data_IF_601073538669
#
_entry.id   IF_601073538669
#
_cell.length_a   1.000
_cell.length_b   1.000
_cell.length_c   1.000
_cell.angle_alpha   90.00
_cell.angle_beta   90.00
_cell.angle_gamma   90.00
#
_symmetry.space_group_name_H-M   'P 1'
#
loop_
_entity.id
_entity.type
_entity.pdbx_description
1 polymer ?
#
# COMPACT_ATOMS: atom_id res chain seq x y z
N UNK A 1 4.79 42.21 -0.97
CA UNK A 1 4.84 41.46 -1.09
C UNK A 1 4.06 40.99 0.19
N UNK A 2 3.41 39.90 -0.44
CA UNK A 2 2.48 39.13 0.52
C UNK A 2 2.94 37.61 0.06
N UNK A 3 3.53 37.15 0.90
CA UNK A 3 4.09 35.57 0.58
C UNK A 3 2.58 34.30 0.60
N UNK A 4 2.59 33.75 -0.62
CA UNK A 4 1.68 32.71 -0.80
C UNK A 4 1.21 32.21 0.00
N UNK A 5 -0.48 32.22 1.02
CA UNK A 5 -0.58 30.91 1.62
C UNK A 5 -1.16 29.90 0.08
N UNK A 6 -0.38 29.08 0.26
CA UNK A 6 -0.75 27.69 0.33
C UNK A 6 -1.62 26.85 0.86
N UNK A 7 -2.89 27.36 0.44
CA UNK A 7 -4.11 26.49 0.46
C UNK A 7 -4.25 25.26 0.74
N UNK A 8 -3.22 24.39 1.14
CA UNK A 8 -3.50 22.99 0.85
C UNK A 8 -5.07 23.07 0.85
N UNK A 9 -5.73 22.50 -0.20
CA UNK A 9 -6.70 21.80 -0.23
C UNK A 9 -7.03 20.65 0.24
N UNK A 10 -8.04 20.86 1.39
CA UNK A 10 -8.07 19.53 2.23
C UNK A 10 -8.74 18.10 1.39
N UNK A 11 -7.96 17.36 0.68
CA UNK A 11 -8.31 16.62 0.30
C UNK A 11 -9.00 14.83 0.59
N UNK A 12 -9.51 14.97 1.80
CA UNK A 12 -10.50 14.05 2.39
C UNK A 12 -9.35 14.15 4.08
N UNK A 13 -10.12 13.25 4.70
CA UNK A 13 -9.68 12.74 6.41
C UNK A 13 -10.73 11.81 6.78
N UNK A 14 -10.31 10.92 7.43
CA UNK A 14 -10.93 10.29 8.54
C UNK A 14 -11.57 10.61 9.83
N UNK A 15 -12.79 10.33 10.06
CA UNK A 15 -13.30 10.42 11.83
C UNK A 15 -12.34 10.12 12.49
N UNK A 16 -11.59 10.48 13.47
CA UNK A 16 -11.46 9.87 14.95
C UNK A 16 -11.77 9.27 15.62
N UNK A 17 -11.33 7.57 15.78
CA UNK A 17 -11.54 6.75 16.36
C UNK A 17 -10.65 6.23 17.26
N UNK A 18 -10.56 5.18 18.37
CA UNK A 18 -10.15 4.71 19.22
C UNK A 18 -9.18 4.00 19.18
N UNK A 19 -7.48 3.95 19.38
CA UNK A 19 -6.75 2.91 18.96
C UNK A 19 -7.21 1.64 19.00
N UNK A 20 -6.66 0.76 18.50
CA UNK A 20 -6.69 -0.52 18.77
C UNK A 20 -6.10 -1.57 19.09
N UNK A 21 -5.10 -1.11 18.82
CA UNK A 21 -3.56 -1.31 20.35
C UNK A 21 -3.69 -1.04 21.76
N UNK A 22 -4.40 0.43 21.64
CA UNK A 22 -4.94 0.76 23.10
C UNK A 22 -6.11 0.07 24.00
N UNK A 23 -7.25 -0.09 22.89
CA UNK A 23 -8.30 -1.36 22.73
C UNK A 23 -7.76 -2.70 22.82
N UNK A 24 -7.00 -3.32 22.52
CA UNK A 24 -6.67 -4.47 22.76
C UNK A 24 -5.42 -4.47 23.95
N UNK A 25 -4.82 -3.89 24.46
CA UNK A 25 -4.28 -3.77 26.18
C UNK A 25 -5.13 -3.53 27.11
N UNK A 26 -6.28 -3.40 27.11
CA UNK A 26 -7.62 -3.30 28.22
C UNK A 26 -7.63 -4.89 28.59
N UNK A 27 -7.13 -5.77 27.67
CA UNK A 27 -8.19 -7.03 27.55
C UNK A 27 -9.51 -7.24 27.83
N UNK A 28 -10.20 -6.98 26.58
CA UNK A 28 -11.58 -7.00 26.80
C UNK A 28 -11.86 -8.11 26.57
N UNK A 29 -12.59 -8.99 27.48
CA UNK A 29 -13.59 -10.13 27.25
C UNK A 29 -14.50 -9.92 25.92
N UNK A 30 -15.11 -8.73 25.47
CA UNK A 30 -15.90 -8.89 23.89
C UNK A 30 -15.23 -7.05 23.51
N UNK A 31 -15.29 -7.68 21.55
CA UNK A 31 -15.28 -6.89 20.98
C UNK A 31 -16.22 -6.41 20.37
N UNK A 32 -16.00 -4.64 20.48
CA UNK A 32 -17.09 -4.01 20.34
C UNK A 32 -17.52 -4.19 18.91
N UNK A 33 -18.72 -3.76 18.98
CA UNK A 33 -19.71 -4.66 17.64
C UNK A 33 -19.21 -3.98 16.22
N UNK A 34 -18.77 -2.77 16.29
CA UNK A 34 -18.06 -1.66 15.28
C UNK A 34 -16.86 -2.69 14.49
N UNK A 35 -16.24 -3.38 15.44
CA UNK A 35 -14.99 -4.50 14.67
C UNK A 35 -15.63 -5.83 14.49
N UNK A 36 -16.81 -6.12 14.80
CA UNK A 36 -17.65 -7.80 14.20
C UNK A 36 -17.75 -7.69 12.65
N UNK A 37 -16.93 -8.39 11.76
CA UNK A 37 -17.54 -8.73 10.61
C UNK A 37 -18.67 -9.84 10.88
N UNK A 38 -19.49 -10.15 9.75
CA UNK A 38 -20.45 -10.87 9.44
C UNK A 38 -19.69 -11.77 8.65
N UNK A 39 -20.10 -13.47 8.99
CA UNK A 39 -19.24 -14.46 8.97
C UNK A 39 -19.42 -14.36 7.42
N UNK A 40 -20.24 -14.08 6.76
CA UNK A 40 -20.56 -14.35 5.36
C UNK A 40 -19.10 -13.27 4.66
N UNK A 41 -18.84 -11.78 5.22
CA UNK A 41 -17.96 -10.82 4.93
C UNK A 41 -16.69 -11.28 5.27
N UNK A 42 -15.94 -12.59 5.64
CA UNK A 42 -15.24 -12.95 6.61
C UNK A 42 -14.49 -14.62 5.80
N UNK A 43 -15.76 -15.30 5.47
CA UNK A 43 -15.51 -16.47 5.16
C UNK A 43 -16.16 -16.79 3.60
N UNK A 44 -16.35 -15.86 2.74
CA UNK A 44 -16.02 -16.21 1.43
C UNK A 44 -15.16 -16.74 1.07
N UNK A 45 -15.47 -17.77 0.38
CA UNK A 45 -14.42 -18.77 -0.12
C UNK A 45 -13.13 -18.92 -0.06
N UNK A 46 -12.98 -19.09 1.75
CA UNK A 46 -11.37 -19.25 2.47
C UNK A 46 -11.15 -21.00 1.70
N UNK A 47 -10.63 -21.01 0.21
CA UNK A 47 -10.12 -22.27 0.87
C UNK A 47 -9.30 -22.98 1.88
N UNK A 48 -9.59 -24.01 2.28
CA UNK A 48 -9.01 -24.84 3.41
C UNK A 48 -7.55 -24.97 2.28
N UNK A 49 -6.85 -24.05 2.24
CA UNK A 49 -5.49 -24.31 0.97
C UNK A 49 -4.45 -25.18 1.78
N UNK A 50 -4.41 -26.70 1.35
CA UNK A 50 -3.76 -27.25 2.21
C UNK A 50 -2.64 -26.79 2.17
N UNK A 51 -1.81 -25.95 1.02
CA UNK A 51 -0.62 -25.48 0.87
C UNK A 51 -0.87 -23.92 0.74
N UNK A 52 -0.16 -22.93 1.16
CA UNK A 52 0.07 -21.53 1.15
C UNK A 52 0.43 -21.10 -0.59
N UNK A 53 -0.22 -20.60 -1.60
CA UNK A 53 0.13 -20.31 -3.03
C UNK A 53 1.51 -19.41 -2.58
N UNK A 54 2.92 -20.13 -2.66
CA UNK A 54 3.81 -19.06 -3.53
C UNK A 54 3.67 -18.47 -4.62
N UNK A 55 3.65 -17.27 -4.76
CA UNK A 55 3.38 -16.05 -5.36
C UNK A 55 4.57 -15.83 -6.10
N UNK A 56 4.75 -16.07 -7.57
CA UNK A 56 6.04 -15.61 -8.21
C UNK A 56 7.26 -14.97 -7.49
N UNK A 57 8.24 -15.11 -7.97
CA UNK A 57 9.40 -14.82 -6.93
C UNK A 57 10.48 -14.19 -8.75
N UNK A 58 10.48 -12.57 -8.15
CA UNK A 58 11.75 -11.83 -8.96
C UNK A 58 12.69 -11.67 -8.67
N UNK A 59 13.93 -11.59 -8.71
CA UNK A 59 15.60 -11.48 -8.37
C UNK A 59 16.07 -10.12 -9.33
N UNK A 60 16.29 -9.33 -8.64
CA UNK A 60 17.43 -8.73 -9.29
C UNK A 60 18.75 -8.54 -9.06
N UNK A 61 19.09 -9.51 -9.74
CA UNK A 61 20.52 -9.98 -9.47
C UNK A 61 21.53 -9.22 -10.47
N UNK A 62 22.10 -8.42 -10.05
CA UNK A 62 23.50 -7.71 -10.63
C UNK A 62 24.84 -8.52 -10.98
N UNK A 63 24.93 -9.33 -11.48
CA UNK A 63 25.96 -9.67 -11.79
C UNK A 63 27.15 -9.28 -13.11
N UNK A 64 27.63 -8.27 -13.22
CA UNK A 64 28.24 -6.99 -13.97
C UNK A 64 28.22 -5.83 -13.86
N UNK A 65 28.84 -5.41 -13.28
CA UNK A 65 29.68 -3.79 -13.09
C UNK A 65 29.46 -2.87 -14.39
N UNK A 66 29.08 -1.87 -14.59
CA UNK A 66 29.57 -1.00 -15.42
C UNK A 66 27.90 -0.83 -16.69
N UNK A 67 27.09 -1.77 -16.77
CA UNK A 67 25.80 -1.36 -17.55
C UNK A 67 24.60 -2.24 -16.63
N UNK A 68 23.58 -1.55 -16.06
CA UNK A 68 23.21 -1.95 -15.11
C UNK A 68 21.74 -2.73 -16.13
N UNK A 69 22.14 -3.99 -16.95
CA UNK A 69 21.04 -4.89 -17.53
C UNK A 69 20.47 -5.74 -16.38
N UNK A 70 19.17 -5.55 -15.42
CA UNK A 70 18.96 -6.80 -14.96
C UNK A 70 18.29 -7.28 -15.72
N UNK A 71 18.95 -8.96 -15.53
CA UNK A 71 18.81 -10.16 -16.71
C UNK A 71 17.35 -11.16 -15.46
N UNK A 72 16.04 -10.25 -15.93
CA UNK A 72 14.88 -10.84 -15.57
C UNK A 72 15.12 -12.30 -16.69
N UNK A 73 14.49 -13.58 -15.62
CA UNK A 73 14.46 -14.20 -16.77
C UNK A 73 12.81 -14.59 -17.39
N UNK A 74 12.64 -13.87 -18.72
CA UNK A 74 11.46 -13.33 -18.85
C UNK A 74 10.63 -14.32 -19.75
N UNK A 75 10.87 -15.78 -19.53
CA UNK A 75 10.12 -16.61 -21.07
C UNK A 75 9.14 -17.27 -20.50
N UNK A 76 8.24 -16.96 -18.89
CA UNK A 76 7.60 -17.26 -18.81
C UNK A 76 6.50 -16.80 -17.10
N UNK A 77 6.79 -15.46 -16.62
CA UNK A 77 6.25 -14.85 -16.23
C UNK A 77 4.56 -13.88 -16.62
N UNK A 78 3.86 -14.80 -17.43
CA UNK A 78 2.32 -14.21 -17.45
C UNK A 78 2.12 -12.39 -16.91
N UNK A 79 1.14 -11.67 -17.21
CA UNK A 79 0.95 -10.94 -16.53
C UNK A 79 -0.13 -10.84 -15.59
N UNK A 80 0.13 -10.04 -14.36
CA UNK A 80 -0.71 -10.62 -13.41
C UNK A 80 0.43 -10.82 -11.84
N UNK A 81 0.67 -9.74 -11.67
CA UNK A 81 1.65 -9.14 -10.79
C UNK A 81 1.61 -9.01 -9.47
N UNK A 82 1.11 -9.55 -8.38
CA UNK A 82 1.56 -9.97 -7.64
C UNK A 82 2.65 -11.00 -6.92
N UNK A 83 3.61 -10.60 -6.90
CA UNK A 83 5.55 -10.90 -7.07
C UNK A 83 6.17 -10.71 -4.96
N UNK A 84 7.39 -11.66 -5.20
CA UNK A 84 7.98 -11.33 -4.09
C UNK A 84 9.36 -10.78 -4.72
N UNK A 85 9.92 -10.10 -4.61
CA UNK A 85 11.06 -9.40 -5.03
C UNK A 85 12.35 -9.46 -4.38
N UNK A 86 13.15 -10.47 -4.75
CA UNK A 86 14.70 -10.74 -4.04
C UNK A 86 15.69 -9.74 -4.35
N UNK A 87 17.14 -9.88 -3.86
CA UNK A 87 17.97 -9.31 -4.09
C UNK A 87 17.87 -7.98 -4.93
N UNK A 88 17.05 -7.03 -4.51
CA UNK A 88 16.38 -5.79 -4.38
C UNK A 88 17.93 -4.55 -4.47
N UNK A 89 18.47 -4.69 -3.53
CA UNK A 89 19.81 -4.30 -2.85
C UNK A 89 19.30 -3.17 -1.74
N UNK A 90 18.41 -3.23 -1.43
CA UNK A 90 17.67 -2.72 -0.13
C UNK A 90 17.79 -2.98 0.91
N UNK A 91 18.50 -4.32 1.35
CA UNK A 91 18.63 -4.88 2.80
C UNK A 91 18.68 -4.07 3.87
N UNK A 92 19.51 -3.39 3.77
CA UNK A 92 20.06 -2.73 5.28
C UNK A 92 19.23 -1.49 5.27
N UNK A 93 18.27 -0.38 4.09
CA UNK A 93 17.85 0.80 4.54
C UNK A 93 15.95 -0.35 5.34
N UNK A 94 15.85 -0.97 4.82
CA UNK A 94 14.65 -2.06 4.96
C UNK A 94 14.90 -2.37 6.62
N UNK A 95 15.94 -3.35 6.77
CA UNK A 95 16.25 -3.53 8.33
C UNK A 95 16.16 -2.69 9.33
N UNK A 96 16.44 -1.19 9.05
CA UNK A 96 16.75 0.14 9.76
C UNK A 96 15.57 0.34 9.89
N UNK A 97 14.25 0.14 8.85
CA UNK A 97 13.13 0.52 8.73
C UNK A 97 11.99 -0.40 9.14
N UNK A 98 12.51 -1.14 9.11
CA UNK A 98 11.81 -2.34 10.34
C UNK A 98 11.84 -2.01 11.57
N UNK A 99 13.44 -1.96 12.25
CA UNK A 99 14.01 -1.44 13.58
C UNK A 99 12.81 -0.07 14.05
N UNK A 100 12.83 1.01 13.61
CA UNK A 100 12.61 1.84 13.92
C UNK A 100 10.91 2.12 14.03
N UNK A 101 10.31 1.45 13.13
CA UNK A 101 8.74 0.92 13.16
C UNK A 101 8.51 0.44 14.20
N UNK A 102 9.39 -0.97 14.53
CA UNK A 102 8.76 -1.89 15.83
C UNK A 102 8.25 -0.43 16.99
N UNK A 103 9.91 -0.01 17.31
CA UNK A 103 10.58 1.10 18.25
C UNK A 103 9.17 1.94 18.39
N UNK A 104 8.71 2.75 17.47
CA UNK A 104 7.61 3.59 17.54
C UNK A 104 6.32 2.96 18.01
N UNK A 105 5.78 2.42 17.55
CA UNK A 105 4.44 1.26 17.68
C UNK A 105 4.84 0.15 19.05
N UNK A 106 5.54 0.26 19.75
CA UNK A 106 6.17 0.23 21.50
C UNK A 106 6.21 1.64 22.06
N UNK A 107 6.40 2.34 21.45
CA UNK A 107 6.13 3.36 22.16
C UNK A 107 4.84 3.94 23.12
N UNK A 108 4.91 4.48 24.37
CA UNK A 108 3.25 4.72 24.62
C UNK A 108 2.21 5.66 23.95
N UNK A 109 0.90 5.36 24.24
CA UNK A 109 0.63 5.96 23.41
C UNK A 109 0.32 7.64 23.11
N UNK A 110 0.70 7.54 24.45
CA UNK A 110 0.71 9.48 24.54
C UNK A 110 1.61 10.14 23.52
N UNK A 111 2.86 9.82 22.99
CA UNK A 111 4.07 9.86 22.36
C UNK A 111 4.19 9.80 21.10
N UNK A 112 2.53 8.28 21.23
CA UNK A 112 2.39 8.47 19.05
C UNK A 112 1.72 9.45 18.90
N UNK A 113 0.91 9.77 20.08
CA UNK A 113 -0.60 10.86 19.52
C UNK A 113 0.14 12.48 19.33
N UNK A 114 1.60 12.55 19.86
CA UNK A 114 2.36 13.70 19.13
C UNK A 114 2.17 13.51 17.93
N UNK A 115 2.64 13.15 16.60
CA UNK A 115 1.90 12.68 15.52
C UNK A 115 0.67 12.43 15.14
N UNK A 116 -0.44 12.52 15.98
CA UNK A 116 -1.49 11.70 15.61
C UNK A 116 -2.74 12.41 14.62
N UNK A 117 -2.96 12.11 14.12
CA UNK A 117 -4.01 12.50 12.49
C UNK A 117 -4.53 13.73 13.14
N UNK A 118 -4.84 14.77 12.40
CA UNK A 118 -5.44 15.97 12.54
C UNK A 118 -6.82 15.78 12.03
N UNK A 119 -8.12 16.54 12.13
CA UNK A 119 -9.10 16.43 11.58
C UNK A 119 -8.98 16.74 9.97
N UNK A 120 -9.97 16.14 9.06
CA UNK A 120 -9.58 16.54 7.83
C UNK A 120 -8.50 16.55 7.04
N UNK A 121 -7.35 15.30 7.93
CA UNK A 121 -5.89 14.84 7.53
C UNK A 121 -5.92 13.53 7.35
N UNK A 122 -5.08 12.86 6.40
CA UNK A 122 -5.01 11.49 6.01
C UNK A 122 -3.72 10.86 6.91
N UNK A 123 -2.58 11.98 6.98
CA UNK A 123 -1.21 11.93 7.84
C UNK A 123 -1.09 11.55 9.13
N UNK A 124 -0.14 10.80 9.77
CA UNK A 124 -0.33 10.44 11.21
C UNK A 124 -0.63 9.62 11.51
N UNK A 125 -0.51 9.47 13.09
CA UNK A 125 -0.64 8.12 13.60
C UNK A 125 -2.91 7.96 13.94
N UNK A 126 -3.35 6.48 13.58
CA UNK A 126 -4.69 6.51 13.11
C UNK A 126 -5.55 5.49 13.03
N UNK A 127 -5.97 5.62 12.24
CA UNK A 127 -6.94 4.77 11.14
C UNK A 127 -7.17 5.71 10.07
N UNK A 128 -7.51 4.54 9.35
CA UNK A 128 -7.62 5.40 7.63
C UNK A 128 -9.30 4.87 6.90
N UNK A 129 -9.76 6.20 6.06
CA UNK A 129 -10.84 5.71 5.84
C UNK A 129 -12.32 5.48 6.60
N UNK A 130 -12.32 6.09 7.31
CA UNK A 130 -13.73 6.06 8.44
C UNK A 130 -14.24 7.38 8.08
N UNK A 131 -15.40 6.78 7.54
CA UNK A 131 -16.59 8.18 6.77
C UNK A 131 -17.93 8.33 7.24
N UNK A 132 -18.05 7.08 8.62
CA UNK A 132 -19.18 7.13 9.49
C UNK A 132 -19.05 6.69 10.93
N UNK A 133 -19.92 7.53 11.14
CA UNK A 133 -19.77 6.93 12.80
C UNK A 133 -20.65 5.27 12.61
N UNK A 134 -21.48 4.66 11.94
CA UNK A 134 -22.30 3.74 12.46
C UNK A 134 -21.79 2.60 11.03
N UNK A 135 -20.08 2.88 10.48
CA UNK A 135 -19.33 2.28 10.15
C UNK A 135 -18.54 0.78 10.85
N UNK A 136 -18.58 0.19 10.11
CA UNK A 136 -17.44 -1.26 10.68
C UNK A 136 -16.22 -0.64 10.24
N UNK A 137 -15.70 -0.73 11.30
CA UNK A 137 -13.89 -0.44 11.61
C UNK A 137 -12.54 -1.87 11.51
N UNK A 138 -11.66 -1.42 11.07
CA UNK A 138 -10.95 -2.55 10.90
C UNK A 138 -10.34 -2.60 12.46
N UNK A 139 -9.48 -3.69 12.47
CA UNK A 139 -8.69 -4.22 13.59
C UNK A 139 -7.32 -4.50 13.36
N UNK A 140 -6.78 -2.67 13.37
CA UNK A 140 -5.16 -2.17 13.18
C UNK A 140 -5.09 -0.96 12.96
N UNK A 141 -3.57 -0.30 13.70
CA UNK A 141 -4.02 1.12 13.58
C UNK A 141 -2.57 1.28 12.80
N UNK A 142 -2.67 2.56 12.15
CA UNK A 142 -1.55 3.01 11.28
C UNK A 142 -0.60 4.60 11.53
N UNK A 143 0.32 4.33 11.09
CA UNK A 143 0.81 5.57 10.31
C UNK A 143 1.48 5.89 8.97
N UNK A 144 0.82 7.38 8.64
CA UNK A 144 0.58 7.31 7.35
C UNK A 144 1.94 8.58 7.28
N UNK A 145 2.25 8.79 6.26
CA UNK A 145 3.28 9.86 6.29
C UNK A 145 3.50 10.31 4.77
N UNK A 146 3.75 11.51 3.99
CA UNK A 146 3.48 11.70 2.61
C UNK A 146 5.40 11.94 2.52
N UNK A 147 6.09 10.70 1.81
CA UNK A 147 7.87 10.46 1.96
C UNK A 147 8.12 11.05 0.72
N UNK A 148 6.97 10.99 -0.67
CA UNK A 148 7.50 12.02 -1.89
C UNK A 148 6.41 12.79 -2.54
N UNK A 149 6.28 14.09 -3.03
CA UNK A 149 7.53 15.03 -3.06
C UNK A 149 7.99 15.60 -1.80
N UNK A 150 9.41 15.46 -1.66
CA UNK A 150 10.10 15.93 -0.32
C UNK A 150 9.10 17.50 -0.51
N UNK A 151 8.21 18.72 -1.12
CA UNK A 151 7.43 19.84 -0.94
C UNK A 151 6.29 19.25 -0.26
N UNK A 152 5.69 18.13 -0.38
CA UNK A 152 4.36 17.80 0.17
C UNK A 152 5.04 16.78 1.83
N UNK A 153 6.06 16.84 2.17
CA UNK A 153 6.43 16.37 3.43
C UNK A 153 5.98 17.15 4.58
N UNK A 154 5.12 16.60 5.80
CA UNK A 154 4.56 17.49 6.59
C UNK A 154 5.69 16.68 8.10
N UNK A 155 6.22 17.50 8.57
CA UNK A 155 7.48 17.39 9.48
C UNK A 155 6.35 17.17 10.77
N UNK A 156 5.35 17.71 10.89
CA UNK A 156 4.33 17.56 12.36
C UNK A 156 3.93 16.54 12.74
N UNK A 157 3.65 15.24 11.49
CA UNK A 157 3.58 13.82 11.28
C UNK A 157 4.27 13.44 11.67
N UNK A 158 5.67 13.48 11.31
CA UNK A 158 6.89 12.38 11.24
C UNK A 158 7.45 12.52 12.95
N UNK A 159 7.44 11.02 13.37
CA UNK A 159 7.73 10.98 14.62
C UNK A 159 9.33 11.48 15.23
N UNK A 160 9.54 12.00 16.59
CA UNK A 160 10.93 12.36 16.61
C UNK A 160 11.42 11.11 17.32
N UNK A 161 10.47 10.21 17.93
CA UNK A 161 11.13 9.22 18.42
C UNK A 161 10.45 8.00 17.91
N UNK A 162 11.41 6.64 17.75
CA UNK A 162 12.66 6.81 17.73
C UNK A 162 13.52 8.33 17.04
N UNK A 163 15.08 8.54 17.57
CA UNK A 163 15.62 9.82 17.35
C UNK A 163 16.22 9.57 15.61
N UNK A 164 16.42 8.09 15.16
CA UNK A 164 16.78 8.53 13.85
C UNK A 164 15.11 7.97 12.79
N UNK A 165 14.47 8.26 13.15
CA UNK A 165 12.99 7.37 12.40
C UNK A 165 13.16 8.21 10.98
N UNK A 166 13.26 9.89 11.07
CA UNK A 166 13.17 10.75 9.95
C UNK A 166 14.68 10.47 9.18
N UNK A 167 15.53 10.17 9.20
CA UNK A 167 16.82 9.90 8.29
C UNK A 167 16.44 8.67 7.75
N UNK A 168 16.20 7.41 8.87
CA UNK A 168 15.55 6.33 8.06
C UNK A 168 14.78 6.30 7.38
N UNK A 169 13.71 7.11 7.77
CA UNK A 169 12.46 6.81 6.19
C UNK A 169 13.01 7.51 5.68
N UNK A 170 13.42 8.48 5.37
CA UNK A 170 14.06 9.22 4.32
C UNK A 170 15.03 8.43 3.22
N UNK A 171 15.67 7.27 3.75
CA UNK A 171 16.91 6.66 3.20
C UNK A 171 15.84 5.76 2.54
N UNK A 172 15.17 5.28 3.07
CA UNK A 172 14.29 3.95 3.35
C UNK A 172 13.15 4.38 1.98
N UNK A 173 12.82 5.66 1.49
CA UNK A 173 11.85 6.46 1.01
C UNK A 173 12.56 6.36 -0.44
N UNK A 174 13.82 6.69 -0.28
CA UNK A 174 14.12 7.15 -1.37
C UNK A 174 14.97 5.80 -1.96
N UNK A 175 15.27 4.69 -1.49
CA UNK A 175 15.43 3.83 -2.32
C UNK A 175 14.44 2.48 -3.08
N UNK A 176 13.02 2.58 -2.24
CA UNK A 176 12.30 2.01 -2.11
C UNK A 176 11.70 2.89 -4.31
N UNK A 177 11.47 4.16 -4.30
CA UNK A 177 11.42 4.99 -5.20
C UNK A 177 12.31 4.62 -6.47
N UNK A 178 13.84 4.50 -6.19
CA UNK A 178 14.41 3.47 -7.38
C UNK A 178 14.07 2.13 -7.61
N UNK A 179 13.50 1.71 -6.73
CA UNK A 179 13.40 0.18 -7.21
C UNK A 179 11.60 0.53 -7.81
N UNK A 180 10.94 0.96 -7.72
CA UNK A 180 9.57 1.42 -8.08
C UNK A 180 10.17 1.94 -9.38
N UNK A 181 10.89 2.85 -9.43
CA UNK A 181 11.51 3.55 -11.28
C UNK A 181 11.40 2.03 -12.13
N UNK A 182 12.50 1.01 -11.64
CA UNK A 182 13.01 0.23 -12.43
C UNK A 182 12.19 -0.73 -12.85
N UNK A 183 11.23 -1.14 -11.62
CA UNK A 183 10.11 -1.90 -12.15
C UNK A 183 9.14 -1.24 -13.05
N UNK A 184 8.88 0.12 -13.19
CA UNK A 184 8.22 0.52 -14.42
C UNK A 184 8.79 0.50 -15.60
N UNK A 185 9.97 1.26 -15.53
CA UNK A 185 10.82 0.97 -16.84
C UNK A 185 10.61 -0.73 -17.46
N UNK A 186 10.82 -1.40 -16.57
CA UNK A 186 10.44 -2.96 -16.97
C UNK A 186 9.51 -3.38 -17.58
N UNK A 187 8.67 -2.88 -16.68
CA UNK A 187 6.93 -3.03 -16.69
C UNK A 187 6.21 -2.28 -18.57
N UNK A 188 6.93 -1.43 -18.59
CA UNK A 188 6.79 -0.63 -19.89
C UNK A 188 7.44 -1.45 -21.15
N UNK A 189 9.02 -2.01 -21.00
CA UNK A 189 9.39 -2.83 -21.96
C UNK A 189 8.82 -4.30 -22.20
N UNK A 190 8.09 -4.41 -21.36
CA UNK A 190 6.60 -6.29 -21.39
C UNK A 190 5.73 -5.64 -22.09
N UNK A 191 5.39 -4.34 -22.34
CA UNK A 191 4.22 -4.30 -22.61
C UNK A 191 4.55 -3.42 -24.32
N UNK A 192 5.79 -3.42 -24.56
CA UNK A 192 6.58 -3.32 -25.89
C UNK A 192 6.45 -1.88 -26.00
N UNK A 193 6.77 -0.93 -25.25
CA UNK A 193 6.63 0.63 -25.16
C UNK A 193 8.06 1.24 -24.46
N UNK A 194 7.78 2.34 -25.06
CA UNK A 194 9.35 2.73 -24.27
C UNK A 194 9.32 2.50 -22.93
N UNK A 195 11.21 2.62 -22.44
CA UNK A 195 10.76 2.48 -20.79
C UNK A 195 10.21 3.81 -19.80
N UNK A 196 10.20 5.18 -20.82
CA UNK A 196 10.44 6.14 -20.37
C UNK A 196 8.27 6.61 -20.36
N UNK A 197 7.94 6.00 -20.99
CA UNK A 197 6.21 6.33 -21.21
C UNK A 197 5.55 5.68 -19.88
N UNK A 198 6.41 4.73 -19.36
CA UNK A 198 5.61 4.41 -17.88
C UNK A 198 6.24 5.21 -17.10
N UNK A 199 7.64 5.09 -16.65
CA UNK A 199 8.14 5.38 -15.97
C UNK A 199 8.43 7.04 -15.33
N UNK A 200 8.51 8.20 -16.73
CA UNK A 200 8.32 9.20 -16.74
C UNK A 200 7.40 9.96 -15.72
N UNK A 201 5.81 9.51 -15.46
CA UNK A 201 5.07 10.17 -14.64
C UNK A 201 5.12 10.00 -13.14
N UNK A 202 6.23 8.83 -12.92
CA UNK A 202 6.51 8.74 -11.55
C UNK A 202 7.97 9.24 -11.77
N UNK A 203 9.11 10.01 -11.79
CA UNK A 203 9.94 10.81 -11.75
C UNK A 203 10.02 11.18 -10.32
N UNK A 204 9.00 12.58 -10.32
CA UNK A 204 8.49 13.61 -9.66
C UNK A 204 6.76 12.54 -9.03
N UNK A 205 6.88 10.94 -8.33
CA UNK A 205 5.87 10.73 -7.87
C UNK A 205 5.31 11.44 -6.67
N UNK A 206 3.86 10.87 -6.52
CA UNK A 206 3.66 11.22 -5.05
C UNK A 206 3.93 9.77 -4.40
N UNK A 207 4.24 9.56 -2.85
CA UNK A 207 5.00 8.40 -2.52
C UNK A 207 4.40 8.55 -0.85
N UNK A 208 3.50 7.91 -0.63
CA UNK A 208 2.95 7.47 1.08
C UNK A 208 3.12 6.39 1.45
N UNK A 209 3.70 6.76 2.87
CA UNK A 209 4.22 5.35 3.40
C UNK A 209 3.66 5.08 4.50
N UNK A 210 2.55 3.82 4.15
CA UNK A 210 2.07 3.42 5.78
C UNK A 210 2.37 2.13 6.44
N UNK A 211 2.69 2.34 7.82
CA UNK A 211 2.78 1.69 8.70
C UNK A 211 2.05 1.19 9.84
N UNK A 212 1.68 0.08 9.48
CA UNK A 212 0.45 -0.97 10.32
C UNK A 212 1.02 -1.83 11.06
N UNK A 213 0.06 -1.74 12.23
CA UNK A 213 0.27 -2.31 13.45
C UNK A 213 -1.34 -3.43 13.38
N UNK A 214 -1.28 -4.46 13.56
CA UNK A 214 -2.56 -5.27 13.78
C UNK A 214 -2.02 -6.21 15.24
N UNK A 215 -2.77 -5.37 16.18
CA UNK A 215 -3.06 -6.08 17.48
C UNK A 215 -3.09 -7.56 17.55
N UNK A 216 -3.25 -8.59 18.18
CA UNK A 216 -3.97 -9.44 18.69
C UNK A 216 -5.40 -10.02 19.06
N UNK A 217 -5.59 -10.51 18.44
CA UNK A 217 -7.25 -10.65 18.93
C UNK A 217 -7.86 -12.16 19.41
N UNK A 218 -8.37 -12.05 20.24
CA UNK A 218 -9.03 -13.57 20.94
C UNK A 218 -10.09 -14.11 19.97
N UNK A 219 -10.47 -13.23 19.55
CA UNK A 219 -11.84 -13.32 17.98
C UNK A 219 -10.86 -13.02 17.04
N UNK A 220 -9.81 -13.38 16.75
CA UNK A 220 -9.25 -12.87 15.59
C UNK A 220 -10.53 -13.58 13.76
N UNK A 221 -11.12 -14.90 14.06
CA UNK A 221 -12.11 -15.15 13.00
C UNK A 221 -13.19 -14.00 13.18
N UNK A 222 -13.30 -13.21 13.94
CA UNK A 222 -14.40 -11.93 13.84
C UNK A 222 -14.23 -10.40 13.42
N UNK A 223 -12.83 -10.18 13.30
CA UNK A 223 -13.00 -9.26 13.16
C UNK A 223 -11.81 -9.07 11.39
N UNK A 224 -11.23 -8.40 10.82
CA UNK A 224 -10.56 -8.24 9.68
C UNK A 224 -9.68 -6.90 10.11
N UNK A 225 -7.92 -7.10 9.70
CA UNK A 225 -7.20 -6.11 10.29
C UNK A 225 -7.11 -5.51 8.99
N UNK A 226 -7.26 -5.23 7.79
CA UNK A 226 -7.29 -4.12 7.03
C UNK A 226 -8.78 -5.32 5.45
N UNK A 227 -9.47 -3.94 5.75
CA UNK A 227 -10.89 -4.42 5.15
C UNK A 227 -10.60 -4.61 3.01
N UNK A 228 -11.03 -5.87 2.62
CA UNK A 228 -10.77 -6.39 1.29
C UNK A 228 -10.74 -4.68 0.88
N UNK A 229 -9.89 -5.00 -0.39
CA UNK A 229 -9.48 -3.52 -1.46
C UNK A 229 -8.73 -3.97 -2.49
N UNK A 230 -8.54 -3.06 -3.21
CA UNK A 230 -7.55 -2.80 -4.47
C UNK A 230 -7.05 -1.46 -3.85
N UNK A 231 -5.93 -1.97 -4.51
CA UNK A 231 -4.83 -0.31 -3.84
C UNK A 231 -5.00 0.73 -5.27
N UNK A 232 -5.53 1.88 -4.40
CA UNK A 232 -5.71 3.22 -5.66
C UNK A 232 -4.39 3.79 -6.32
N UNK A 233 -3.41 3.01 -5.99
CA UNK A 233 -1.85 3.56 -6.38
C UNK A 233 -1.26 3.07 -7.87
N UNK A 234 -0.40 3.49 -8.47
CA UNK A 234 0.43 2.42 -9.58
C UNK A 234 0.91 1.38 -9.09
N UNK A 235 2.04 1.55 -8.09
CA UNK A 235 2.67 0.39 -7.25
C UNK A 235 2.79 0.11 -6.08
N UNK A 236 2.32 -0.52 -5.58
CA UNK A 236 3.00 -0.76 -3.91
C UNK A 236 3.93 -1.56 -3.90
N UNK A 237 5.17 -1.11 -3.09
CA UNK A 237 5.96 -1.93 -2.44
C UNK A 237 5.74 -2.18 -0.71
N UNK A 238 5.16 -3.71 -0.62
CA UNK A 238 4.83 -3.99 0.69
C UNK A 238 5.99 -4.89 1.64
N UNK A 239 6.70 -4.48 2.36
CA UNK A 239 7.78 -5.01 3.86
C UNK A 239 6.62 -5.59 4.79
N UNK A 240 6.65 -7.05 5.20
CA UNK A 240 6.38 -7.73 5.87
C UNK A 240 8.20 -7.30 7.28
N UNK A 241 6.97 -7.13 8.56
CA UNK A 241 8.10 -6.44 9.31
C UNK A 241 8.87 -7.57 10.31
N UNK A 242 7.25 -7.94 10.68
CA UNK A 242 8.02 -9.42 11.52
C UNK A 242 7.68 -10.76 11.06
N UNK A 243 7.74 -11.70 11.63
CA UNK A 243 7.23 -13.22 11.33
C UNK A 243 5.58 -13.21 10.81
N UNK A 244 4.67 -12.92 11.64
CA UNK A 244 3.40 -13.13 11.12
C UNK A 244 2.51 -12.80 10.30
N UNK A 245 2.01 -14.01 10.03
CA UNK A 245 1.51 -14.22 8.55
C UNK A 245 -0.03 -13.16 8.48
N UNK A 246 -0.66 -12.40 7.49
CA UNK A 246 -1.64 -11.88 7.45
C UNK A 246 -2.02 -11.33 6.25
N UNK A 247 -1.36 -11.01 5.11
CA UNK A 247 -1.47 -10.54 4.46
C UNK A 247 -2.59 -12.09 3.13
N UNK A 248 -3.36 -11.35 2.95
CA UNK A 248 -3.86 -12.31 1.77
C UNK A 248 -5.09 -11.55 0.56
N UNK A 249 -4.36 -12.41 -1.06
CA UNK A 249 -5.02 -11.91 -2.01
C UNK A 249 -6.11 -12.19 -2.33
N UNK A 250 -7.03 -12.08 -3.17
CA UNK A 250 -8.03 -12.52 -3.38
C UNK A 250 -8.15 -13.07 -5.28
N UNK A 251 -8.14 -14.65 -5.27
CA UNK A 251 -8.13 -14.97 -6.71
C UNK A 251 -9.16 -15.97 -7.03
N UNK A 252 -9.61 -15.93 -8.61
CA UNK A 252 -10.74 -16.72 -8.92
C UNK A 252 -11.48 -17.02 -7.53
N UNK A 253 -12.50 -15.82 -6.95
CA UNK A 253 -13.56 -15.72 -5.80
C UNK A 253 -12.88 -15.87 -4.38
N UNK A 254 -11.62 -16.66 -4.37
CA UNK A 254 -10.61 -17.12 -3.36
C UNK A 254 -9.56 -16.33 -2.46
N UNK A 255 -9.63 -16.07 -1.31
CA UNK A 255 -8.39 -16.06 -0.19
C UNK A 255 -7.60 -16.68 -0.26
N UNK A 256 -6.27 -16.29 -0.61
CA UNK A 256 -5.10 -16.89 -0.61
C UNK A 256 -4.10 -16.27 0.19
N UNK A 257 -3.88 -17.31 1.30
CA UNK A 257 -2.84 -16.36 2.02
C UNK A 257 -1.12 -16.10 1.52
N UNK A 258 -0.87 -15.43 1.70
CA UNK A 258 0.65 -14.82 1.04
C UNK A 258 1.53 -15.37 1.85
N UNK A 259 2.72 -16.19 1.90
CA UNK A 259 3.68 -16.80 3.03
C UNK A 259 5.46 -15.51 2.12
N UNK A 260 5.51 -14.17 3.05
CA UNK A 260 6.67 -13.82 2.49
C UNK A 260 8.05 -14.32 2.74
N UNK A 261 8.98 -14.18 1.82
CA UNK A 261 10.26 -14.66 1.74
C UNK A 261 10.89 -13.39 2.36
N UNK A 262 11.84 -14.08 3.34
CA UNK A 262 12.58 -13.69 4.58
C UNK A 262 13.16 -12.48 3.53
N UNK A 263 13.18 -11.22 3.96
CA UNK A 263 13.82 -9.99 3.12
C UNK A 263 13.24 -9.44 1.63
N UNK A 264 12.16 -10.23 1.43
CA UNK A 264 11.77 -9.84 0.19
C UNK A 264 10.76 -9.01 -0.03
N UNK A 265 10.36 -8.20 -0.83
CA UNK A 265 9.40 -6.82 -1.33
C UNK A 265 7.99 -7.40 -2.18
N UNK A 266 7.40 -7.76 -1.16
CA UNK A 266 5.96 -7.98 -2.03
C UNK A 266 5.25 -6.61 -2.98
N UNK A 267 5.59 -6.93 -4.08
CA UNK A 267 4.90 -5.60 -4.58
C UNK A 267 3.94 -6.43 -5.69
N UNK A 268 2.97 -5.06 -5.57
CA UNK A 268 1.47 -5.62 -5.75
C UNK A 268 1.04 -4.21 -6.96
N UNK A 269 0.20 -4.60 -8.16
CA UNK A 269 -0.22 -3.51 -9.36
C UNK A 269 -1.35 -3.25 -8.57
N UNK A 270 -1.45 -1.56 -8.32
CA UNK A 270 -2.73 -0.89 -7.98
C UNK A 270 -3.29 -0.67 -9.10
N UNK A 271 -4.65 -0.32 -9.20
CA UNK A 271 -5.35 0.56 -10.27
C UNK A 271 -5.17 1.30 -11.07
N UNK A 272 -4.49 2.41 -10.44
CA UNK A 272 -3.60 3.42 -11.74
C UNK A 272 -2.85 2.70 -12.48
N UNK A 273 -2.02 1.69 -12.26
CA UNK A 273 -1.23 1.00 -13.00
C UNK A 273 -2.07 -0.28 -14.12
N UNK A 274 -3.32 -0.54 -13.53
CA UNK A 274 -4.09 -1.53 -14.33
C UNK A 274 -4.78 -0.41 -15.88
N UNK A 275 -4.87 0.86 -14.74
CA UNK A 275 -5.77 1.59 -16.19
C UNK A 275 -4.71 2.24 -17.11
N UNK A 276 -3.23 2.54 -16.65
CA UNK A 276 -2.46 3.12 -17.23
C UNK A 276 -1.90 1.99 -18.39
N UNK A 277 -1.98 0.63 -18.30
CA UNK A 277 -1.76 -0.30 -18.86
C UNK A 277 -2.94 -1.11 -20.00
N UNK A 278 -3.94 -0.44 -19.78
CA UNK A 278 -5.48 -0.73 -20.53
C UNK A 278 -6.17 -2.36 -20.72
N UNK A 279 -5.44 -2.50 -19.24
CA UNK A 279 -5.30 -3.66 -18.50
C UNK A 279 -4.97 -4.85 -18.72
N UNK A 280 -3.70 -5.20 -19.21
CA UNK A 280 -2.40 -5.67 -19.26
C UNK A 280 -2.19 -5.96 -18.30
N UNK A 281 -2.19 -5.35 -16.84
CA UNK A 281 -1.84 -5.55 -15.68
C UNK A 281 -2.84 -5.30 -15.20
N UNK A 282 -3.00 -6.34 -14.26
CA UNK A 282 -4.40 -6.43 -13.24
C UNK A 282 -3.87 -6.17 -11.94
N UNK A 283 -4.42 -4.93 -10.88
CA UNK A 283 -4.56 -4.91 -9.95
C UNK A 283 -5.74 -6.12 -9.12
N UNK A 284 -5.20 -6.41 -7.96
CA UNK A 284 -5.80 -7.48 -7.39
C UNK A 284 -6.23 -6.98 -6.08
N UNK A 285 -7.70 -7.68 -5.65
CA UNK A 285 -8.17 -7.55 -4.29
C UNK A 285 -7.36 -8.03 -2.92
N UNK A 286 -7.22 -7.44 -2.00
CA UNK A 286 -6.53 -8.34 -0.78
C UNK A 286 -6.69 -7.78 0.39
N UNK A 287 -6.37 -8.31 1.17
CA UNK A 287 -7.01 -8.22 2.63
C UNK A 287 -5.79 -8.07 3.73
N UNK A 288 -6.05 -7.77 4.54
CA UNK A 288 -5.35 -8.24 5.75
C UNK A 288 -6.29 -8.95 7.02
N UNK A 289 -5.57 -10.13 7.47
CA UNK A 289 -6.16 -10.86 8.69
C UNK A 289 -5.22 -10.64 10.17
N UNK A 290 -5.90 -10.90 10.92
CA UNK A 290 -5.44 -10.71 12.45
C UNK A 290 -4.77 -12.00 13.22
N UNK A 291 -3.73 -12.40 13.88
CA UNK A 291 -3.63 -13.28 14.54
C UNK A 291 -4.05 -12.99 16.05
N UNK A 292 -4.34 -14.39 16.46
CA UNK A 292 -5.09 -14.90 18.00
C UNK A 292 -3.84 -14.44 18.83
N UNK A 293 -2.67 -14.45 19.04
CA UNK A 293 -1.76 -14.46 20.13
C UNK A 293 -0.72 -13.32 19.61
N UNK A 294 -0.25 -13.19 18.15
CA UNK A 294 0.97 -11.74 18.10
C UNK A 294 0.45 -10.85 17.12
N UNK A 295 0.63 -9.66 17.54
CA UNK A 295 0.61 -8.81 16.47
C UNK A 295 1.43 -8.71 15.49
N UNK A 296 1.04 -8.08 14.14
CA UNK A 296 1.70 -8.18 13.19
C UNK A 296 1.87 -6.74 12.37
N UNK A 297 3.15 -6.12 11.59
CA UNK A 297 3.50 -5.05 11.53
C UNK A 297 3.50 -5.57 9.92
N UNK A 298 3.48 -4.09 9.28
CA UNK A 298 4.18 -4.58 7.81
C UNK A 298 4.29 -2.63 7.45
N UNK A 299 5.02 -2.48 5.99
CA UNK A 299 5.37 -1.17 5.61
C UNK A 299 4.57 -1.12 4.49
N UNK A 300 4.12 -0.61 3.87
CA UNK A 300 3.35 -0.36 2.54
C UNK A 300 4.04 1.22 1.92
N UNK A 301 4.87 1.16 0.94
CA UNK A 301 5.18 2.47 0.14
C UNK A 301 4.09 2.15 -0.91
N UNK A 302 3.51 3.16 -1.22
CA UNK A 302 2.55 3.98 -2.54
C UNK A 302 3.37 4.57 -3.17
N UNK A 303 3.41 3.99 -4.61
CA UNK A 303 3.96 5.03 -5.81
C UNK A 303 2.70 5.46 -6.56
N UNK A 304 2.26 6.87 -6.52
CA UNK A 304 1.40 6.95 -7.48
C UNK A 304 1.94 8.16 -8.50
N UNK A 305 1.53 8.77 -9.71
CA UNK A 305 1.97 9.21 -10.49
C UNK A 305 2.02 10.32 -10.33
N UNK A 306 2.63 11.74 -10.71
CA UNK A 306 2.21 13.21 -10.45
C UNK A 306 0.86 13.51 -10.03
N UNK A 307 0.36 14.56 -9.46
CA UNK A 307 -1.18 15.03 -9.19
C UNK A 307 -1.31 15.69 -10.49
N UNK A 308 -0.39 16.20 -10.93
CA UNK A 308 -0.93 16.85 -12.27
C UNK A 308 -0.65 15.73 -13.70
N UNK A 309 -0.42 14.92 -13.51
CA UNK A 309 -0.43 13.92 -14.73
C UNK A 309 -2.19 13.16 -14.91
N UNK A 310 -2.31 12.76 -15.93
CA UNK A 310 -3.24 12.08 -16.69
C UNK A 310 -3.24 10.30 -16.13
N UNK A 311 -4.96 10.20 -15.63
CA UNK A 311 -4.30 8.70 -15.24
C UNK A 311 -5.58 7.95 -16.36
N UNK A 312 -4.88 7.61 -17.38
CA UNK A 312 -6.00 6.96 -18.27
C UNK A 312 -5.39 6.06 -19.42
N UNK A 313 -5.49 5.08 -19.81
CA UNK A 313 -5.03 3.93 -21.16
C UNK A 313 -3.79 5.20 -21.54
N UNK A 314 -2.45 4.47 -22.09
CA UNK A 314 -1.39 5.02 -22.67
C UNK A 314 -1.35 4.97 -24.33
N UNK A 315 -1.30 5.88 -24.85
CA UNK A 315 -1.69 5.97 -26.34
C UNK A 315 -1.28 4.55 -26.89
N UNK A 316 0.48 4.16 -26.91
CA UNK A 316 0.63 3.04 -27.67
C UNK A 316 -0.13 1.91 -27.14
N UNK A 317 -0.70 1.87 -26.41
CA UNK A 317 -1.67 0.68 -25.50
C UNK A 317 -2.99 0.60 -26.63
N UNK A 318 -3.47 1.66 -26.92
CA UNK A 318 -4.77 1.99 -27.41
C UNK A 318 -4.56 1.75 -28.89
N UNK A 319 -3.60 1.91 -29.65
CA UNK A 319 -3.16 1.88 -30.46
C UNK A 319 -3.06 0.46 -31.20
N UNK A 320 -2.78 -0.42 -29.87
CA UNK A 320 -2.77 -2.20 -30.62
C UNK A 320 -4.38 -2.33 -29.96
N UNK A 321 -5.48 -1.54 -29.73
CA UNK A 321 -6.62 -2.62 -28.88
C UNK A 321 -7.70 -1.34 -28.38
N UNK A 322 -8.47 -1.86 -28.10
CA UNK A 322 -9.42 -0.58 -27.79
C UNK A 322 -9.49 -0.49 -26.51
N UNK A 323 -9.91 0.98 -25.89
CA UNK A 323 -9.72 1.44 -24.89
C UNK A 323 -10.53 1.23 -23.93
N UNK A 324 -9.89 0.77 -22.81
CA UNK A 324 -11.30 0.07 -21.58
C UNK A 324 -11.29 0.77 -20.88
N UNK A 325 -10.65 2.05 -20.18
CA UNK A 325 -10.68 3.01 -19.37
C UNK A 325 -10.61 4.35 -19.70
N UNK A 326 -11.82 5.31 -18.97
CA UNK A 326 -11.81 5.85 -18.91
C UNK A 326 -10.32 7.13 -18.70
N UNK A 327 -10.16 8.54 -19.20
CA UNK A 327 -9.34 9.19 -18.54
C UNK A 327 -9.45 10.51 -17.58
N UNK A 328 -8.82 10.90 -16.31
CA UNK A 328 -9.35 11.79 -15.32
C UNK A 328 -7.87 12.16 -15.11
N UNK A 329 -7.90 13.64 -14.29
CA UNK A 329 -6.42 14.09 -13.62
C UNK A 329 -6.63 13.22 -12.81
N UNK A 330 -5.30 13.04 -11.89
CA UNK A 330 -4.85 12.19 -10.95
C UNK A 330 -5.35 13.16 -9.07
N UNK A 331 -5.62 14.51 -9.55
CA UNK A 331 -6.32 14.73 -8.51
C UNK A 331 -7.73 14.67 -8.33
N UNK A 332 -8.50 14.66 -9.28
CA UNK A 332 -9.75 14.37 -9.60
C UNK A 332 -10.19 12.89 -8.84
N UNK A 333 -9.11 11.79 -9.73
CA UNK A 333 -9.22 10.29 -9.18
C UNK A 333 -8.73 10.26 -7.54
N UNK A 334 -7.95 10.76 -7.20
CA UNK A 334 -7.71 10.79 -5.44
C UNK A 334 -8.68 11.69 -4.74
N UNK A 335 -9.72 12.49 -5.30
CA UNK A 335 -10.81 12.87 -4.71
C UNK A 335 -12.00 12.12 -4.49
N UNK A 336 -12.29 11.09 -5.52
CA UNK A 336 -13.37 9.72 -5.96
C UNK A 336 -12.59 9.11 -4.99
N UNK A 337 -11.16 8.41 -4.06
CA UNK A 337 -10.43 7.49 -3.53
C UNK A 337 -11.03 7.90 -1.86
N UNK A 338 -10.89 9.15 -1.64
CA UNK A 338 -10.93 9.52 -0.45
C UNK A 338 -12.51 9.70 0.20
N UNK A 339 -12.97 10.30 -1.03
CA UNK A 339 -14.72 10.21 -0.76
C UNK A 339 -15.46 9.18 -0.21
N UNK A 340 -14.42 7.99 -0.70
CA UNK A 340 -15.69 6.58 -0.40
C UNK A 340 -14.80 5.49 1.12
N UNK A 341 -15.13 4.66 1.48
CA UNK A 341 -14.75 3.54 2.06
C UNK A 341 -14.09 2.66 1.29
N UNK A 342 -13.35 1.63 1.91
CA UNK A 342 -12.61 0.69 1.28
C UNK A 342 -13.75 -0.66 0.77
N UNK A 343 -13.77 -0.27 -0.49
CA UNK A 343 -15.00 -1.40 -0.89
C UNK A 343 -14.50 -2.20 -2.52
N UNK A 344 -13.72 -3.47 -2.23
CA UNK A 344 -12.81 -3.93 -3.35
C UNK A 344 -12.58 -3.35 -4.48
N UNK A 345 -13.09 -3.61 -5.48
CA UNK A 345 -12.00 -3.02 -6.78
C UNK A 345 -13.41 -1.98 -7.04
N UNK A 346 -14.51 -1.73 -6.43
CA UNK A 346 -15.64 -0.36 -6.99
C UNK A 346 -14.98 0.44 -7.64
N UNK A 347 -13.77 1.62 -7.35
CA UNK A 347 -13.25 2.80 -7.67
C UNK A 347 -12.86 2.74 -9.24
N UNK A 348 -11.99 1.34 -9.42
CA UNK A 348 -11.75 0.96 -10.69
C UNK A 348 -13.11 0.53 -11.68
N UNK A 349 -13.88 -0.23 -11.50
CA UNK A 349 -15.08 -0.41 -12.12
C UNK A 349 -15.96 0.72 -12.79
N UNK A 350 -15.90 2.16 -12.01
CA UNK A 350 -16.35 3.20 -12.74
C UNK A 350 -15.40 3.80 -13.50
N UNK A 351 -14.19 3.39 -13.43
CA UNK A 351 -13.18 3.88 -15.04
C UNK A 351 -13.60 3.39 -15.76
N UNK A 352 -14.08 2.06 -15.81
CA UNK A 352 -14.39 0.97 -17.28
C UNK A 352 -14.98 2.37 -18.53
N UNK A 353 -14.76 1.85 -19.61
CA UNK A 353 -16.19 2.01 -20.78
C UNK A 353 -16.81 1.05 -20.86
N UNK A 354 -18.02 1.18 -20.95
CA UNK A 354 -19.24 0.91 -21.60
C UNK A 354 -19.42 0.39 -22.95
#
# INVERSE_FOLDING_TARGET
>A
MEAGKTIREAIGGSLPVENVQELASRSLNHIPDRYIRSQLELHDDILAVQQPLQIPIWSCSSVIYYHCEIRFNLSKCKPGVNTQLINHGAAQVIEEMKVVTEEFFKLPLMEKMICGQLPNNIEGYGQAFVVSEDQKLDWGDMLFLMALPHSKRNMTFWPQNPTNFRETLHNYSKELHKIALRLLSWMAKNLGIEAHELSAPYEDCNQGIRMNYYPPCVNADKVVGLTPHSDATGLTLLLQVNQVQGLQIKKDSKWIPIQPIYGAIIVNIGDILEIMSNGEYSSIEHRAVVNFEKERLSIAAFHSPNVTANIGPLPDLVKKSAEKYKTLSHQEYLKQVMATKLDGKSLLEHMKIT
#
